data_IF_417648188414
#
_entry.id   IF_417648188414
#
_cell.length_a   1.000
_cell.length_b   1.000
_cell.length_c   1.000
_cell.angle_alpha   90.00
_cell.angle_beta   90.00
_cell.angle_gamma   90.00
#
_symmetry.space_group_name_H-M   'P 1'
#
loop_
_entity.id
_entity.type
_entity.pdbx_description
1 polymer ?
#
# COMPACT_ATOMS: atom_id res chain seq x y z
N UNK A 1 2.81 -28.67 4.29
CA UNK A 1 3.19 -28.06 2.53
C UNK A 1 4.20 -28.56 2.00
N UNK A 2 4.93 -29.47 0.92
CA UNK A 2 6.05 -30.12 0.59
C UNK A 2 6.12 -29.19 -0.73
N UNK A 3 7.11 -28.89 -0.96
CA UNK A 3 7.64 -27.83 -2.07
C UNK A 3 9.09 -28.66 -2.29
N UNK A 4 8.43 -29.19 -3.58
CA UNK A 4 9.51 -30.08 -4.36
C UNK A 4 10.90 -28.88 -5.00
N UNK A 5 11.80 -29.14 -4.52
CA UNK A 5 13.34 -28.55 -4.79
C UNK A 5 14.19 -30.13 -4.98
N UNK A 6 15.85 -29.50 -5.68
CA UNK A 6 16.65 -29.95 -5.66
C UNK A 6 17.57 -30.34 -4.61
N UNK A 7 17.94 -31.30 -3.87
CA UNK A 7 18.88 -31.24 -2.52
C UNK A 7 19.92 -30.11 -2.80
N UNK A 8 20.05 -29.47 -1.65
CA UNK A 8 21.17 -28.38 -1.50
C UNK A 8 20.52 -26.84 -2.07
N UNK A 9 19.33 -26.96 -2.46
CA UNK A 9 18.61 -25.56 -3.29
C UNK A 9 18.59 -24.76 -1.53
N UNK A 10 18.88 -23.86 -1.39
CA UNK A 10 19.05 -22.49 -0.08
C UNK A 10 17.44 -22.55 0.20
N UNK A 11 17.36 -22.20 1.65
CA UNK A 11 16.15 -22.62 2.15
C UNK A 11 16.04 -20.96 2.86
N UNK A 12 15.23 -19.89 2.56
CA UNK A 12 15.09 -18.22 3.60
C UNK A 12 14.44 -18.70 4.62
N UNK A 13 14.40 -18.10 5.35
CA UNK A 13 13.39 -18.08 6.78
C UNK A 13 12.12 -16.98 5.81
N UNK A 14 10.90 -17.32 6.53
CA UNK A 14 10.02 -16.65 5.67
C UNK A 14 9.88 -15.63 6.11
N UNK A 15 10.05 -14.98 7.33
CA UNK A 15 10.09 -13.76 8.67
C UNK A 15 11.35 -13.91 9.15
N UNK A 16 11.31 -12.53 9.86
CA UNK A 16 12.59 -12.49 11.20
C UNK A 16 11.45 -13.28 12.18
N UNK A 17 12.56 -13.82 13.40
CA UNK A 17 12.46 -14.91 14.01
C UNK A 17 13.58 -15.31 15.23
N UNK A 18 13.20 -16.09 16.04
CA UNK A 18 14.14 -16.40 16.89
C UNK A 18 14.25 -18.34 16.98
N UNK A 19 15.06 -18.85 16.56
CA UNK A 19 14.95 -20.10 16.23
C UNK A 19 14.82 -21.17 17.65
N UNK A 20 14.25 -21.73 17.59
CA UNK A 20 13.35 -22.59 18.71
C UNK A 20 14.16 -23.72 18.71
N UNK A 21 14.28 -24.38 17.86
CA UNK A 21 15.17 -25.47 17.48
C UNK A 21 15.97 -25.77 16.35
N UNK A 22 16.95 -26.57 16.11
CA UNK A 22 17.84 -26.28 14.89
C UNK A 22 18.54 -27.75 15.24
N UNK A 23 18.25 -29.27 14.45
CA UNK A 23 18.75 -30.13 14.83
C UNK A 23 17.85 -31.68 14.40
N UNK A 24 18.09 -33.00 14.44
CA UNK A 24 17.45 -34.27 14.30
C UNK A 24 16.65 -34.25 15.16
N UNK A 25 15.44 -34.16 14.52
CA UNK A 25 13.96 -34.67 14.66
C UNK A 25 13.41 -36.15 13.74
N UNK A 26 12.85 -36.86 14.69
CA UNK A 26 12.38 -38.02 14.30
C UNK A 26 11.39 -37.79 12.98
N UNK A 27 11.11 -38.59 12.34
CA UNK A 27 9.88 -37.76 11.41
C UNK A 27 10.48 -37.12 10.28
N UNK A 28 10.62 -35.84 10.88
CA UNK A 28 11.48 -34.35 10.33
C UNK A 28 12.68 -34.76 9.50
N UNK A 29 13.26 -35.54 10.31
CA UNK A 29 14.97 -35.66 9.71
C UNK A 29 15.88 -34.07 10.29
N UNK A 30 16.70 -33.73 9.41
CA UNK A 30 17.38 -32.24 9.73
C UNK A 30 15.97 -31.44 9.55
N UNK A 31 15.68 -30.47 10.72
CA UNK A 31 14.36 -29.66 10.93
C UNK A 31 14.94 -28.41 11.74
N UNK A 32 14.48 -27.46 11.47
CA UNK A 32 14.41 -26.00 12.16
C UNK A 32 13.40 -25.51 12.55
N UNK A 33 13.07 -25.07 13.76
CA UNK A 33 11.39 -24.37 13.79
C UNK A 33 11.86 -22.93 14.38
N UNK A 34 11.14 -22.34 13.58
CA UNK A 34 11.55 -20.41 14.39
C UNK A 34 9.87 -19.83 14.79
N UNK A 35 9.86 -19.37 16.17
CA UNK A 35 9.20 -18.71 16.45
C UNK A 35 9.27 -17.06 16.15
N UNK A 36 8.40 -16.73 15.82
CA UNK A 36 8.42 -15.16 15.19
C UNK A 36 7.74 -14.34 15.69
N UNK A 37 7.76 -12.92 15.71
CA UNK A 37 7.25 -12.27 16.01
C UNK A 37 5.50 -12.26 16.07
N UNK A 38 4.81 -12.00 17.20
CA UNK A 38 2.83 -12.17 16.66
C UNK A 38 2.47 -14.04 17.06
N UNK A 39 3.67 -14.30 17.35
CA UNK A 39 2.64 -15.98 18.20
C UNK A 39 2.52 -16.90 17.36
N UNK A 40 3.45 -16.91 16.12
CA UNK A 40 3.96 -17.65 14.98
C UNK A 40 4.36 -18.75 14.69
N UNK A 41 4.99 -19.75 14.44
CA UNK A 41 6.17 -20.63 14.42
C UNK A 41 5.91 -21.31 13.15
N UNK A 42 7.66 -21.31 12.02
CA UNK A 42 7.00 -22.00 11.24
C UNK A 42 8.29 -23.30 11.14
N UNK A 43 8.26 -23.91 10.57
CA UNK A 43 9.29 -25.75 10.27
C UNK A 43 9.23 -25.47 9.49
N UNK A 44 10.81 -26.31 9.25
CA UNK A 44 11.43 -26.08 7.75
C UNK A 44 12.14 -28.16 7.97
N UNK A 45 11.80 -28.44 7.14
CA UNK A 45 12.05 -30.32 7.42
C UNK A 45 12.66 -30.63 6.25
N UNK A 46 13.32 -31.80 6.31
CA UNK A 46 13.96 -32.69 5.69
C UNK A 46 15.24 -32.00 4.51
N UNK A 47 16.04 -31.40 5.53
CA UNK A 47 17.09 -30.44 5.24
C UNK A 47 18.35 -31.51 4.97
N UNK A 48 19.13 -30.81 4.31
CA UNK A 48 20.21 -31.54 4.00
C UNK A 48 21.64 -30.66 4.79
N UNK A 49 21.46 -29.85 5.14
CA UNK A 49 21.74 -28.94 5.78
C UNK A 49 21.68 -27.46 6.71
N UNK A 50 21.73 -27.57 8.04
CA UNK A 50 21.16 -26.59 8.70
C UNK A 50 22.50 -25.65 9.11
N UNK A 51 22.21 -24.11 9.00
CA UNK A 51 23.23 -23.13 8.86
C UNK A 51 22.82 -22.29 9.97
N UNK A 52 21.91 -22.43 10.83
CA UNK A 52 21.61 -21.91 12.22
C UNK A 52 21.50 -22.35 13.42
N UNK A 53 21.51 -21.87 14.45
CA UNK A 53 21.24 -22.44 15.93
C UNK A 53 20.74 -22.24 16.90
N UNK A 54 20.29 -22.85 17.78
CA UNK A 54 18.93 -22.38 18.53
C UNK A 54 19.18 -21.53 19.45
N UNK A 55 18.26 -20.25 19.80
CA UNK A 55 18.17 -19.40 20.24
C UNK A 55 18.76 -17.87 19.43
N UNK A 56 19.27 -18.55 18.26
CA UNK A 56 19.89 -17.40 17.11
C UNK A 56 18.73 -16.92 16.50
N UNK A 57 18.50 -15.21 16.40
CA UNK A 57 17.48 -14.30 15.74
C UNK A 57 18.56 -14.40 13.91
N UNK A 58 17.01 -14.55 13.47
CA UNK A 58 17.22 -14.64 11.84
C UNK A 58 16.53 -13.14 11.12
N UNK A 59 16.79 -13.13 10.30
CA UNK A 59 15.68 -11.87 9.67
C UNK A 59 15.09 -12.67 8.41
N UNK A 60 14.06 -12.10 8.22
CA UNK A 60 13.83 -12.55 6.45
C UNK A 60 14.59 -12.79 5.63
N UNK A 61 14.22 -13.58 4.76
CA UNK A 61 15.36 -13.88 3.44
C UNK A 61 16.63 -14.70 3.88
N UNK A 62 16.53 -14.16 5.05
CA UNK A 62 18.16 -15.08 5.60
C UNK A 62 18.37 -16.71 5.38
N UNK A 63 19.10 -16.99 4.36
CA UNK A 63 19.19 -18.44 4.33
C UNK A 63 19.92 -18.84 6.28
N UNK A 64 18.64 -19.74 5.94
CA UNK A 64 18.48 -20.76 7.33
C UNK A 64 19.34 -21.95 6.86
N UNK A 65 19.46 -22.72 6.19
CA UNK A 65 19.82 -24.08 5.48
C UNK A 65 19.60 -24.45 4.13
N UNK A 66 19.55 -25.67 3.45
CA UNK A 66 19.37 -26.24 2.51
C UNK A 66 18.50 -27.64 2.45
N UNK A 67 17.37 -27.28 1.09
CA UNK A 67 16.52 -28.60 0.67
C UNK A 67 17.09 -29.85 0.96
N UNK A 68 16.30 -30.81 1.19
CA UNK A 68 17.55 -32.47 1.53
C UNK A 68 16.37 -33.82 1.57
N UNK A 69 16.58 -34.77 1.73
CA UNK A 69 15.68 -35.67 1.71
C UNK A 69 16.26 -36.71 3.29
N UNK A 70 16.28 -35.81 4.11
CA UNK A 70 16.43 -36.29 5.20
C UNK A 70 14.91 -36.88 6.32
N UNK A 71 15.37 -37.69 7.17
CA UNK A 71 14.35 -38.24 8.20
C UNK A 71 13.35 -39.48 6.90
N UNK A 72 12.24 -39.31 7.23
CA UNK A 72 10.98 -39.94 6.52
C UNK A 72 10.51 -39.34 5.46
N UNK A 73 11.52 -39.11 5.07
CA UNK A 73 10.88 -38.60 2.84
C UNK A 73 11.06 -39.57 1.82
N UNK A 74 10.23 -39.08 1.11
CA UNK A 74 9.94 -40.30 -0.22
C UNK A 74 10.73 -39.69 -1.63
N UNK A 75 11.29 -38.22 -1.52
CA UNK A 75 12.20 -37.58 -2.35
C UNK A 75 12.33 -36.20 -2.34
N UNK A 76 13.44 -35.38 -2.83
CA UNK A 76 13.71 -34.36 -2.26
C UNK A 76 12.72 -33.36 -2.58
N UNK A 77 12.49 -32.62 -1.28
CA UNK A 77 11.34 -31.37 -0.95
C UNK A 77 11.69 -30.90 -0.17
N UNK A 78 10.98 -28.99 0.03
CA UNK A 78 10.78 -28.54 1.76
C UNK A 78 10.05 -28.86 2.22
N UNK A 79 9.82 -29.68 3.40
CA UNK A 79 8.69 -29.61 4.18
C UNK A 79 8.34 -28.69 5.16
N UNK A 80 7.06 -27.72 5.07
CA UNK A 80 7.08 -25.78 5.56
C UNK A 80 5.97 -26.70 6.06
N UNK A 81 5.70 -26.41 7.46
CA UNK A 81 4.33 -25.94 8.54
C UNK A 81 4.82 -24.34 8.53
N UNK A 82 3.48 -23.96 8.90
CA UNK A 82 3.36 -22.83 9.71
C UNK A 82 2.16 -23.01 10.71
N UNK A 83 2.52 -22.66 11.74
CA UNK A 83 1.68 -23.29 13.02
C UNK A 83 0.92 -21.54 14.10
N UNK A 84 0.24 -21.75 13.79
CA UNK A 84 0.00 -20.25 14.55
C UNK A 84 -1.43 -20.73 15.81
N UNK A 85 -0.94 -20.22 17.13
CA UNK A 85 -1.92 -20.25 18.56
C UNK A 85 -2.02 -21.62 18.84
N UNK A 86 -0.56 -22.63 18.00
CA UNK A 86 -0.25 -24.24 18.45
C UNK A 86 -0.80 -24.59 17.48
N UNK A 87 -1.70 -24.75 16.98
CA UNK A 87 -2.32 -25.35 15.85
C UNK A 87 -1.47 -25.35 14.57
N UNK A 88 -1.57 -26.29 13.44
CA UNK A 88 -1.23 -26.25 11.83
C UNK A 88 -2.21 -25.20 11.37
N UNK A 89 -1.87 -24.10 10.42
CA UNK A 89 -2.62 -23.82 9.68
C UNK A 89 -2.04 -23.70 8.21
N UNK A 90 -2.87 -23.59 7.10
CA UNK A 90 -2.42 -23.95 5.98
C UNK A 90 -1.52 -22.47 5.23
N UNK A 91 -0.34 -23.11 5.25
CA UNK A 91 0.99 -22.12 4.77
C UNK A 91 0.47 -21.18 3.54
N UNK A 92 -0.57 -21.56 2.64
CA UNK A 92 -0.84 -20.25 1.53
C UNK A 92 -1.98 -19.49 2.34
N UNK A 93 -3.03 -19.77 3.57
CA UNK A 93 -3.06 -18.75 4.17
C UNK A 93 -2.63 -17.93 5.18
N UNK A 94 -1.18 -17.97 4.94
CA UNK A 94 0.34 -17.04 5.71
C UNK A 94 -0.01 -15.61 5.47
N UNK A 95 -0.42 -15.16 4.59
CA UNK A 95 -0.92 -13.56 3.90
C UNK A 95 -2.02 -12.83 4.61
N UNK A 96 -2.81 -14.08 4.87
CA UNK A 96 -4.32 -13.59 5.69
C UNK A 96 -4.33 -13.28 7.03
N UNK A 97 -2.95 -13.80 7.86
CA UNK A 97 -3.16 -14.37 9.51
C UNK A 97 -2.95 -12.92 9.86
N UNK A 98 -3.72 -12.62 10.78
CA UNK A 98 -3.43 -11.45 11.50
C UNK A 98 -2.55 -12.12 13.18
N UNK A 99 -1.85 -11.93 13.55
CA UNK A 99 -0.94 -12.24 14.25
C UNK A 99 -2.02 -11.96 15.70
N UNK A 100 -2.47 -13.19 16.40
CA UNK A 100 -2.60 -12.73 18.21
C UNK A 100 -1.96 -13.41 18.97
N UNK A 101 -0.98 -12.72 19.41
CA UNK A 101 0.13 -13.09 20.59
C UNK A 101 0.65 -11.58 21.29
N UNK A 102 1.48 -11.19 22.28
CA UNK A 102 2.40 -10.89 23.08
C UNK A 102 3.95 -10.91 21.75
N UNK A 103 4.17 -9.50 21.41
CA UNK A 103 5.82 -10.20 20.98
C UNK A 103 6.64 -10.75 21.86
N UNK A 104 7.54 -11.38 21.27
CA UNK A 104 8.47 -11.92 22.58
C UNK A 104 9.46 -10.91 22.50
N UNK A 105 10.14 -10.75 24.23
CA UNK A 105 10.86 -9.62 24.72
C UNK A 105 12.19 -9.24 23.74
N UNK A 106 11.87 -8.44 22.78
CA UNK A 106 13.75 -7.88 22.51
C UNK A 106 14.10 -7.13 23.32
N UNK A 107 15.32 -7.64 23.46
CA UNK A 107 16.33 -7.29 24.44
C UNK A 107 16.15 -5.71 24.17
N UNK A 108 16.18 -4.93 23.98
CA UNK A 108 16.05 -3.46 23.86
C UNK A 108 14.14 -3.06 24.21
N UNK A 109 14.23 -2.54 25.39
CA UNK A 109 12.99 -2.26 25.54
C UNK A 109 12.39 -0.89 24.99
N UNK A 110 10.92 -1.36 24.23
CA UNK A 110 10.82 -0.01 23.77
C UNK A 110 9.49 0.22 25.12
N UNK A 111 9.76 1.80 25.20
CA UNK A 111 8.82 2.20 25.80
C UNK A 111 7.50 1.90 25.29
N UNK A 112 6.49 1.93 26.45
CA UNK A 112 5.02 1.57 26.23
C UNK A 112 4.56 1.71 25.47
N UNK A 113 3.68 1.32 24.91
CA UNK A 113 2.56 1.18 24.01
C UNK A 113 1.46 2.47 24.07
N UNK A 114 2.12 3.85 23.60
CA UNK A 114 1.24 5.20 23.60
C UNK A 114 0.19 4.56 22.75
N UNK A 115 -0.67 4.29 22.99
CA UNK A 115 -2.15 4.92 22.37
C UNK A 115 -1.65 6.10 21.54
N UNK A 116 -1.31 6.69 20.77
CA UNK A 116 -1.60 7.96 19.89
C UNK A 116 -3.23 8.17 19.87
N UNK A 117 -3.38 8.54 21.26
CA UNK A 117 -3.75 10.00 21.36
C UNK A 117 -3.28 11.18 20.08
N UNK A 118 -3.53 11.77 19.01
CA UNK A 118 -3.33 13.11 18.87
C UNK A 118 -2.60 13.85 19.97
N UNK A 119 -1.76 13.81 19.97
CA UNK A 119 -0.44 14.58 20.85
C UNK A 119 0.38 14.49 20.13
N UNK A 120 0.26 16.07 19.27
CA UNK A 120 1.51 15.93 18.69
C UNK A 120 2.72 16.27 18.85
N UNK A 121 3.82 15.45 18.82
CA UNK A 121 5.20 15.55 19.66
C UNK A 121 5.72 17.39 19.57
N UNK A 122 5.14 17.51 18.52
CA UNK A 122 5.86 18.85 18.10
C UNK A 122 4.68 19.61 18.33
N UNK A 123 4.46 21.04 19.18
CA UNK A 123 3.31 21.82 19.07
C UNK A 123 2.55 22.60 17.50
N UNK A 124 2.17 21.52 16.75
CA UNK A 124 1.47 21.92 15.92
C UNK A 124 0.13 22.33 16.71
N UNK A 125 -0.11 23.10 16.17
CA UNK A 125 -1.74 23.86 16.75
C UNK A 125 -2.11 23.68 15.17
N UNK A 126 -3.49 23.15 15.50
CA UNK A 126 -5.12 23.66 14.06
C UNK A 126 -4.69 24.93 13.95
N UNK A 127 -4.75 25.88 13.05
CA UNK A 127 -5.37 27.04 12.43
C UNK A 127 -6.49 26.86 13.16
N UNK A 128 -7.12 28.33 13.68
CA UNK A 128 -8.54 28.64 13.53
C UNK A 128 -8.96 29.46 12.64
N UNK A 129 -8.17 29.73 11.60
CA UNK A 129 -8.47 30.48 10.80
C UNK A 129 -8.82 30.14 9.04
N UNK A 130 -9.71 30.48 8.56
CA UNK A 130 -9.84 29.76 7.14
C UNK A 130 -8.55 30.12 6.48
N UNK A 131 -8.37 29.07 5.36
CA UNK A 131 -6.97 28.72 4.66
C UNK A 131 -7.18 27.90 3.07
N UNK A 132 -6.67 29.01 2.40
CA UNK A 132 -6.85 28.29 0.82
C UNK A 132 -5.75 27.34 0.76
N UNK A 133 -6.24 26.10 0.09
CA UNK A 133 -5.16 24.93 -0.01
C UNK A 133 -5.17 24.07 -1.62
N UNK A 134 -4.13 23.76 -2.19
CA UNK A 134 -4.35 23.26 -3.13
C UNK A 134 -4.29 21.60 -3.47
N UNK A 135 -4.64 21.11 -3.57
CA UNK A 135 -4.78 19.38 -3.57
C UNK A 135 -4.26 18.90 -4.71
N UNK A 136 -3.20 18.10 -5.28
CA UNK A 136 -2.56 17.60 -6.97
C UNK A 136 -2.56 16.32 -6.44
N UNK A 137 -3.30 15.61 -7.13
CA UNK A 137 -3.42 14.09 -7.29
C UNK A 137 -3.07 13.41 -9.00
N UNK A 138 -1.78 12.24 -8.97
CA UNK A 138 -2.31 11.63 -9.84
C UNK A 138 -2.67 9.96 -9.91
N UNK A 139 -3.86 9.93 -10.43
CA UNK A 139 -4.56 8.93 -10.19
C UNK A 139 -3.46 7.19 -10.82
N UNK A 140 -3.79 6.43 -10.09
CA UNK A 140 -2.98 4.88 -10.45
C UNK A 140 -3.58 4.32 -12.32
N UNK A 141 -4.65 5.29 -12.78
CA UNK A 141 -5.12 4.76 -13.91
C UNK A 141 -4.06 5.40 -14.88
N UNK A 142 -2.73 6.76 -14.54
CA UNK A 142 -1.76 7.25 -15.18
C UNK A 142 -3.31 8.11 -16.67
N UNK A 143 -3.94 8.62 -16.30
CA UNK A 143 -4.79 9.34 -16.76
C UNK A 143 -4.51 10.28 -17.10
N UNK A 144 -3.93 11.41 -15.68
CA UNK A 144 -3.41 12.72 -15.78
C UNK A 144 -3.55 13.19 -14.49
N UNK A 145 -3.35 14.02 -14.59
CA UNK A 145 -3.00 15.02 -13.14
C UNK A 145 -4.51 15.65 -12.81
N UNK A 146 -5.11 15.80 -11.56
CA UNK A 146 -6.34 16.69 -10.79
C UNK A 146 -5.92 17.35 -10.30
N UNK A 147 -6.35 18.70 -10.16
CA UNK A 147 -5.95 19.58 -9.33
C UNK A 147 -7.29 20.51 -9.11
N UNK A 148 -6.89 20.57 -7.44
CA UNK A 148 -8.41 21.12 -6.73
C UNK A 148 -7.86 22.55 -6.01
N UNK A 149 -8.49 23.86 -5.84
CA UNK A 149 -8.43 24.35 -5.43
C UNK A 149 -9.70 24.58 -4.12
N UNK A 150 -8.88 24.85 -2.69
CA UNK A 150 -10.01 24.22 -1.60
C UNK A 150 -9.91 25.32 -0.40
N UNK A 151 -11.00 26.61 -0.30
CA UNK A 151 -11.20 26.94 1.16
C UNK A 151 -11.82 25.90 2.42
N UNK A 152 -10.42 25.35 3.22
CA UNK A 152 -11.04 25.14 4.42
C UNK A 152 -11.09 26.22 5.72
N UNK A 153 -12.34 25.79 6.52
CA UNK A 153 -12.34 26.58 7.38
C UNK A 153 -12.80 25.56 8.75
N UNK A 154 -12.09 25.59 10.07
CA UNK A 154 -12.83 24.51 10.69
C UNK A 154 -14.00 24.29 11.52
N UNK A 155 -14.40 23.08 11.61
CA UNK A 155 -15.98 22.80 11.91
C UNK A 155 -16.63 22.73 10.37
N UNK A 156 -16.30 23.31 9.40
CA UNK A 156 -16.98 23.34 8.38
C UNK A 156 -16.19 22.26 7.27
N UNK A 157 -17.03 21.61 6.31
CA UNK A 157 -16.56 20.59 5.06
C UNK A 157 -16.16 21.94 4.37
N UNK A 158 -14.71 21.20 3.38
CA UNK A 158 -14.22 22.70 2.45
C UNK A 158 -14.99 22.59 1.53
N UNK A 159 -14.66 24.44 1.11
CA UNK A 159 -15.70 24.52 -0.54
C UNK A 159 -14.60 24.59 -1.49
N UNK A 160 -15.17 23.71 -2.48
CA UNK A 160 -14.26 23.68 -3.67
C UNK A 160 -14.59 25.46 -4.46
N UNK A 161 -13.00 25.79 -4.54
CA UNK A 161 -13.52 27.04 -5.63
C UNK A 161 -13.24 27.03 -6.65
N UNK A 162 -12.17 25.94 -7.47
CA UNK A 162 -12.11 26.05 -8.59
C UNK A 162 -11.11 24.82 -8.71
N UNK A 163 -11.18 23.52 -9.98
CA UNK A 163 -10.67 22.68 -10.33
C UNK A 163 -10.13 22.79 -11.61
N UNK A 164 -9.09 21.79 -11.80
CA UNK A 164 -8.33 21.46 -13.40
C UNK A 164 -7.24 20.20 -13.40
N UNK A 165 -7.58 20.10 -15.30
CA UNK A 165 -6.91 18.67 -14.88
C UNK A 165 -6.41 18.77 -16.50
N UNK A 166 -5.32 17.81 -16.20
CA UNK A 166 -4.12 17.73 -17.23
C UNK A 166 -4.04 15.91 -17.64
N UNK A 167 -4.08 15.89 -18.82
CA UNK A 167 -3.65 14.67 -19.12
C UNK A 167 -2.21 14.51 -19.33
N UNK A 168 -1.41 13.19 -19.16
CA UNK A 168 -0.08 12.91 -18.92
C UNK A 168 0.36 12.98 -20.65
N UNK A 169 1.35 13.27 -20.87
CA UNK A 169 2.14 13.27 -22.13
C UNK A 169 2.28 11.80 -22.31
N UNK A 170 1.78 11.53 -23.69
CA UNK A 170 2.25 9.85 -23.39
C UNK A 170 3.69 9.21 -23.26
N UNK A 171 5.04 10.17 -23.32
CA UNK A 171 5.90 9.26 -23.11
C UNK A 171 5.83 9.19 -21.11
N UNK A 172 5.87 10.66 -20.65
CA UNK A 172 5.31 10.46 -19.21
C UNK A 172 4.70 8.92 -18.60
N UNK A 173 3.39 8.84 -19.24
CA UNK A 173 2.73 7.99 -19.23
C UNK A 173 2.84 6.12 -19.33
N UNK A 174 3.87 6.42 -20.25
CA UNK A 174 5.08 4.90 -20.42
C UNK A 174 6.14 4.98 -19.85
N UNK A 175 6.39 6.38 -19.46
CA UNK A 175 7.77 6.26 -18.52
C UNK A 175 7.35 5.72 -16.94
N UNK A 176 6.09 6.14 -16.64
CA UNK A 176 5.50 5.98 -15.05
C UNK A 176 5.08 4.65 -15.61
N UNK A 177 4.57 3.58 -16.37
CA UNK A 177 3.92 1.96 -16.84
C UNK A 177 5.15 1.52 -16.39
N UNK A 178 6.34 1.93 -17.52
CA UNK A 178 7.82 1.21 -17.20
C UNK A 178 8.50 0.90 -15.74
N UNK A 179 8.60 2.64 -15.23
CA UNK A 179 9.03 2.39 -13.77
C UNK A 179 8.19 1.43 -12.85
N UNK A 180 7.12 0.37 -13.12
CA UNK A 180 6.30 -0.51 -12.47
C UNK A 180 7.11 -1.79 -12.33
N UNK A 181 7.78 -1.66 -13.17
CA UNK A 181 8.84 -3.22 -13.11
C UNK A 181 10.47 -3.01 -13.48
N UNK A 182 10.86 -3.25 -12.41
CA UNK A 182 12.83 -3.52 -12.44
C UNK A 182 13.12 -3.43 -14.05
N UNK A 183 13.57 -2.53 -14.17
CA UNK A 183 14.75 -2.18 -15.63
C UNK A 183 16.05 -1.40 -15.34
N UNK A 184 15.95 -0.96 -16.66
CA UNK A 184 17.75 -0.05 -16.89
C UNK A 184 17.46 1.10 -15.95
N UNK A 185 18.16 1.89 -15.39
CA UNK A 185 18.63 3.01 -15.06
C UNK A 185 17.29 3.78 -14.44
N UNK A 186 16.74 2.64 -13.64
CA UNK A 186 15.20 3.13 -12.92
C UNK A 186 15.75 4.73 -11.98
N UNK A 187 16.24 4.47 -11.08
CA UNK A 187 16.62 6.01 -10.61
C UNK A 187 16.79 7.38 -11.31
N UNK A 188 18.03 7.60 -11.89
CA UNK A 188 17.78 8.48 -13.00
C UNK A 188 16.66 8.51 -14.04
N UNK A 189 15.80 7.51 -14.36
CA UNK A 189 14.76 7.93 -15.01
C UNK A 189 13.39 8.41 -13.83
N UNK A 190 13.69 7.84 -12.82
CA UNK A 190 12.50 8.36 -12.06
C UNK A 190 13.03 9.53 -11.52
N UNK A 191 13.98 10.16 -11.43
CA UNK A 191 14.30 12.03 -11.27
C UNK A 191 13.65 12.46 -12.09
N UNK A 192 14.13 12.04 -13.62
CA UNK A 192 13.31 12.96 -14.52
C UNK A 192 11.94 12.74 -15.22
N UNK A 193 11.45 11.72 -14.75
CA UNK A 193 9.77 11.43 -14.47
C UNK A 193 9.58 12.51 -13.64
N UNK A 194 9.79 12.51 -12.05
CA UNK A 194 9.30 13.53 -11.50
C UNK A 194 9.49 14.84 -11.63
N UNK A 195 10.48 15.57 -12.29
CA UNK A 195 10.26 16.43 -12.76
C UNK A 195 9.57 17.04 -13.85
N UNK A 196 9.42 16.11 -14.44
CA UNK A 196 7.93 16.00 -15.65
C UNK A 196 7.35 16.49 -14.80
N UNK A 197 6.65 15.34 -13.85
CA UNK A 197 5.18 15.68 -13.24
C UNK A 197 5.20 16.98 -12.73
N UNK A 198 6.38 17.41 -11.79
CA UNK A 198 6.73 18.71 -11.04
C UNK A 198 6.03 19.84 -12.19
N UNK A 199 6.39 19.82 -13.24
CA UNK A 199 6.15 21.22 -14.48
C UNK A 199 4.60 20.96 -14.18
N UNK A 200 3.91 19.60 -14.47
CA UNK A 200 2.56 19.07 -15.10
C UNK A 200 2.07 19.60 -13.92
N UNK A 201 2.04 19.69 -12.13
CA UNK A 201 1.61 20.41 -11.37
C UNK A 201 1.66 21.19 -11.16
N UNK A 202 2.86 22.48 -11.68
CA UNK A 202 3.36 23.52 -11.71
C UNK A 202 2.27 24.33 -12.48
N UNK A 203 1.67 23.98 -13.65
CA UNK A 203 0.61 24.11 -14.80
C UNK A 203 -0.79 24.00 -14.48
N UNK A 204 -1.19 22.78 -13.87
CA UNK A 204 -2.31 22.63 -12.86
C UNK A 204 -2.48 23.87 -11.80
N UNK A 205 -1.48 23.89 -11.07
CA UNK A 205 -1.48 25.19 -10.46
C UNK A 205 -2.22 26.80 -10.82
N UNK A 206 -0.73 26.87 -11.77
CA UNK A 206 -1.14 28.28 -12.30
C UNK A 206 -2.13 28.66 -13.03
N UNK A 207 -2.87 27.26 -13.64
CA UNK A 207 -4.64 26.85 -13.93
C UNK A 207 -5.69 27.52 -12.87
N UNK A 208 -5.46 26.90 -11.75
CA UNK A 208 -6.27 27.10 -10.58
C UNK A 208 -6.37 28.51 -10.21
N UNK A 209 -4.97 29.40 -10.07
CA UNK A 209 -5.27 30.22 -9.62
C UNK A 209 -5.48 32.05 -10.88
N UNK A 210 -5.47 31.23 -12.27
CA UNK A 210 -5.75 32.23 -12.73
C UNK A 210 -7.15 32.42 -13.16
N UNK A 211 -7.60 31.16 -12.80
CA UNK A 211 -9.05 30.83 -13.44
C UNK A 211 -10.17 31.05 -11.76
N UNK A 212 -9.35 31.04 -10.69
CA UNK A 212 -9.64 31.53 -8.97
C UNK A 212 -10.09 32.68 -8.90
N UNK A 213 -8.96 33.72 -9.80
CA UNK A 213 -8.14 34.74 -9.28
C UNK A 213 -7.18 34.95 -8.33
N UNK A 214 -7.30 34.00 -7.57
CA UNK A 214 -6.47 33.74 -6.58
C UNK A 214 -5.04 33.52 -6.67
N UNK A 215 -4.75 34.50 -5.57
CA UNK A 215 -2.85 35.33 -5.91
C UNK A 215 -2.16 33.81 -5.24
N UNK A 216 -0.93 33.43 -5.41
CA UNK A 216 -0.47 32.46 -5.35
C UNK A 216 -0.17 32.64 -3.68
N UNK A 217 0.12 34.16 -3.28
CA UNK A 217 0.81 34.00 -1.65
C UNK A 217 -0.42 33.83 -0.79
N UNK A 218 -1.80 34.42 -1.49
CA UNK A 218 -2.72 33.93 -0.79
C UNK A 218 -3.07 32.20 -0.47
N UNK A 219 -2.41 31.43 -1.13
CA UNK A 219 -2.51 29.89 -0.86
C UNK A 219 -1.67 29.65 0.39
N UNK A 220 -1.78 28.92 1.30
CA UNK A 220 -1.44 28.39 2.71
C UNK A 220 -0.35 27.07 2.54
N UNK A 221 -0.57 26.11 1.34
CA UNK A 221 0.48 24.98 0.91
C UNK A 221 -0.54 24.32 -0.20
N UNK A 222 0.11 23.12 -0.75
CA UNK A 222 0.09 22.52 -2.10
C UNK A 222 0.25 20.98 -1.22
N UNK A 223 -1.11 20.03 -1.27
CA UNK A 223 -0.24 19.08 -1.11
C UNK A 223 -0.70 18.11 -2.34
N UNK A 224 0.17 17.41 -2.42
CA UNK A 224 0.81 16.72 -3.59
C UNK A 224 1.43 15.25 -3.40
N UNK A 225 0.47 14.38 -4.14
CA UNK A 225 0.39 13.12 -3.49
C UNK A 225 1.60 12.22 -4.44
N UNK A 226 1.94 12.76 -5.99
CA UNK A 226 2.83 12.34 -6.57
C UNK A 226 2.01 11.20 -7.46
N UNK A 227 2.91 10.29 -7.94
CA UNK A 227 2.54 9.05 -8.82
C UNK A 227 2.72 7.76 -8.13
N UNK A 228 1.91 6.74 -8.07
CA UNK A 228 2.24 5.91 -7.39
C UNK A 228 3.39 5.13 -8.58
N UNK A 229 4.35 4.40 -7.74
CA UNK A 229 5.24 3.76 -8.78
C UNK A 229 5.30 1.87 -7.94
N UNK A 230 5.51 2.47 -6.17
CA UNK A 230 5.50 0.80 -5.70
C UNK A 230 4.96 1.24 -4.47
N UNK A 231 3.92 0.28 -4.39
CA UNK A 231 3.64 0.38 -2.34
C UNK A 231 3.41 -1.65 -2.49
N UNK A 232 4.26 -1.56 -1.36
CA UNK A 232 4.45 -2.39 -0.52
C UNK A 232 4.76 -2.10 0.71
N UNK A 233 3.54 -1.98 1.35
CA UNK A 233 3.87 -1.94 2.91
C UNK A 233 4.08 -3.13 3.67
N UNK A 234 3.40 -4.14 3.07
CA UNK A 234 4.37 -5.57 3.70
C UNK A 234 5.92 -5.32 3.99
N UNK A 235 6.16 -5.10 3.01
CA UNK A 235 7.79 -4.75 3.16
C UNK A 235 8.28 -3.03 3.58
N UNK A 236 7.11 -2.66 4.27
CA UNK A 236 7.78 -1.59 5.10
C UNK A 236 7.63 -0.27 4.17
N UNK A 237 6.95 -0.17 3.01
CA UNK A 237 8.03 0.67 2.10
C UNK A 237 6.61 1.31 1.00
N UNK A 238 6.25 2.55 0.42
CA UNK A 238 5.94 3.15 -0.57
C UNK A 238 6.75 3.92 -1.79
N UNK A 239 5.70 4.24 -2.80
CA UNK A 239 7.21 4.85 -3.74
C UNK A 239 6.21 5.73 -4.19
N UNK A 240 6.00 6.81 -3.94
CA UNK A 240 5.10 8.17 -4.92
C UNK A 240 6.59 9.00 -5.49
N UNK A 241 6.45 8.92 -7.08
CA UNK A 241 7.81 9.88 -7.62
C UNK A 241 6.84 11.38 -7.52
N UNK A 242 7.77 11.91 -6.90
CA UNK A 242 7.09 13.49 -6.71
C UNK A 242 8.81 14.12 -6.99
N UNK A 243 8.56 15.33 -7.09
CA UNK A 243 9.82 16.38 -7.01
C UNK A 243 9.18 17.73 -6.40
N UNK A 244 8.71 17.72 -4.85
CA UNK A 244 7.86 18.40 -3.83
C UNK A 244 9.12 19.96 -3.81
N UNK A 245 10.66 19.64 -3.92
CA UNK A 245 11.31 20.94 -3.70
C UNK A 245 10.73 22.04 -5.28
N UNK A 246 11.01 21.16 -6.38
CA UNK A 246 11.01 21.96 -7.57
C UNK A 246 9.50 22.24 -7.72
N UNK A 247 8.83 21.76 -7.53
CA UNK A 247 6.67 22.25 -7.37
C UNK A 247 7.25 23.08 -6.39
N UNK A 248 7.63 23.74 -5.42
CA UNK A 248 7.61 24.91 -4.81
C UNK A 248 8.35 25.87 -5.29
N UNK A 249 9.25 25.66 -5.57
CA UNK A 249 10.09 26.65 -6.18
C UNK A 249 9.63 27.39 -7.75
N UNK A 250 9.10 26.28 -8.02
CA UNK A 250 7.73 26.78 -9.60
C UNK A 250 6.15 27.67 -8.95
N UNK A 251 6.22 27.09 -8.39
CA UNK A 251 4.66 28.10 -7.63
C UNK A 251 5.29 28.79 -6.83
N UNK A 252 6.40 28.88 -5.85
CA UNK A 252 6.30 29.77 -4.68
C UNK A 252 5.23 29.62 -3.37
N UNK A 253 4.92 28.38 -3.45
CA UNK A 253 3.53 28.25 -2.70
C UNK A 253 4.80 26.92 -2.19
N UNK A 254 3.79 26.74 -0.25
CA UNK A 254 4.63 25.75 0.37
C UNK A 254 4.21 24.20 -0.30
N UNK A 255 4.80 23.39 -0.10
CA UNK A 255 4.42 22.19 -0.79
C UNK A 255 4.30 20.77 0.75
N UNK A 256 3.78 20.25 0.62
CA UNK A 256 3.41 18.62 2.06
C UNK A 256 3.02 18.10 0.81
N UNK A 257 4.29 17.11 1.10
CA UNK A 257 3.87 15.54 0.25
C UNK A 257 3.94 14.59 0.71
N UNK A 258 4.58 13.35 0.06
CA UNK A 258 4.55 12.13 0.86
C UNK A 258 3.69 11.37 2.28
N UNK A 259 2.59 11.47 1.34
CA UNK A 259 1.63 11.27 3.22
C UNK A 259 1.53 9.70 3.02
N UNK A 260 1.88 8.83 2.66
CA UNK A 260 1.92 7.29 2.46
C UNK A 260 2.63 7.16 3.32
N UNK A 261 4.16 7.91 2.93
CA UNK A 261 5.17 6.89 4.26
C UNK A 261 5.54 6.87 5.60
N UNK A 262 4.31 8.33 5.93
CA UNK A 262 4.43 8.46 7.31
C UNK A 262 3.36 7.45 8.13
N UNK A 263 2.23 6.90 7.31
CA UNK A 263 0.95 5.99 7.54
C UNK A 263 2.05 4.52 7.51
N UNK A 264 2.60 4.11 6.69
CA UNK A 264 3.80 2.71 6.68
C UNK A 264 4.87 3.00 7.41
N UNK A 265 5.45 3.92 8.24
CA UNK A 265 6.17 3.67 9.00
C UNK A 265 5.85 4.12 10.46
N UNK A 266 4.31 4.50 10.60
CA UNK A 266 3.85 3.71 11.76
C UNK A 266 2.85 2.31 12.08
N UNK A 267 3.37 1.57 10.85
CA UNK A 267 2.68 0.25 10.85
C UNK A 267 1.45 -0.11 10.26
N UNK A 268 1.41 1.36 9.89
CA UNK A 268 -0.36 1.00 8.60
C UNK A 268 0.30 0.80 7.33
N UNK A 269 -1.06 0.62 6.67
CA UNK A 269 -0.76 0.12 4.92
C UNK A 269 -0.41 1.19 4.36
N UNK A 270 -0.46 2.61 4.16
CA UNK A 270 0.03 3.66 3.55
C UNK A 270 -1.37 3.67 2.29
N UNK A 271 -2.40 3.08 3.09
CA UNK A 271 -3.85 3.09 2.04
C UNK A 271 -5.05 2.72 2.97
N UNK A 272 -6.45 3.15 2.51
CA UNK A 272 -6.69 4.23 1.93
C UNK A 272 -6.61 5.45 2.78
N UNK A 273 -6.14 6.64 2.84
CA UNK A 273 -5.75 7.66 3.70
C UNK A 273 -7.18 8.41 4.10
N UNK A 274 -7.83 8.50 2.22
CA UNK A 274 -9.06 9.19 2.28
C UNK A 274 -10.15 9.08 3.77
N UNK A 275 -10.39 7.84 4.44
CA UNK A 275 -11.62 7.96 5.74
C UNK A 275 -11.42 8.73 6.71
N UNK A 276 -10.03 9.43 6.74
CA UNK A 276 -10.44 10.45 7.93
C UNK A 276 -10.83 11.79 7.18
N UNK A 277 -10.37 12.12 6.15
CA UNK A 277 -11.37 12.92 5.48
C UNK A 277 -12.64 12.55 4.97
N UNK A 278 -13.43 11.68 4.58
CA UNK A 278 -14.97 11.09 4.56
C UNK A 278 -15.35 10.97 5.93
N UNK A 279 -14.86 11.17 6.97
CA UNK A 279 -15.21 11.44 8.48
C UNK A 279 -15.65 12.71 8.65
N UNK A 280 -14.67 13.64 8.42
CA UNK A 280 -14.85 15.16 8.55
C UNK A 280 -15.76 15.42 7.69
N UNK A 281 -16.56 14.90 6.50
CA UNK A 281 -17.23 15.62 5.58
C UNK A 281 -18.24 15.01 5.52
N UNK A 282 -18.36 13.95 5.12
CA UNK A 282 -19.38 13.28 5.17
C UNK A 282 -20.35 12.28 6.23
N UNK A 283 -19.77 12.23 7.29
CA UNK A 283 -20.18 11.61 8.89
C UNK A 283 -21.66 11.96 9.29
N UNK A 284 -22.54 11.48 9.55
CA UNK A 284 -23.63 12.28 9.81
C UNK A 284 -24.05 11.69 11.28
N UNK A 285 -24.48 12.29 12.36
CA UNK A 285 -24.74 12.43 13.46
C UNK A 285 -25.64 11.39 13.80
N UNK A 286 -25.23 10.31 14.23
CA UNK A 286 -25.98 9.02 14.62
C UNK A 286 -26.65 8.14 13.75
N UNK A 287 -26.28 8.07 12.69
CA UNK A 287 -25.84 7.17 11.26
C UNK A 287 -24.87 7.06 11.02
N UNK A 288 -24.40 5.18 10.92
CA UNK A 288 -23.82 4.53 9.86
C UNK A 288 -23.78 5.06 8.55
N UNK A 289 -22.44 5.61 8.07
CA UNK A 289 -22.19 6.24 6.42
C UNK A 289 -21.48 5.53 5.90
N UNK A 290 -21.68 4.85 4.75
CA UNK A 290 -20.87 4.06 3.74
C UNK A 290 -20.28 4.98 2.30
N UNK A 291 -19.06 5.15 2.75
CA UNK A 291 -18.54 6.42 1.14
C UNK A 291 -17.64 5.24 0.30
N UNK A 292 -18.55 4.61 -1.02
CA UNK A 292 -17.67 3.65 -2.32
C UNK A 292 -17.53 5.23 -2.93
N UNK A 293 -15.52 4.71 -3.26
CA UNK A 293 -15.45 5.52 -4.42
C UNK A 293 -14.42 4.25 -5.47
N UNK A 294 -15.57 4.66 -6.94
CA UNK A 294 -14.94 3.81 -7.87
C UNK A 294 -14.21 3.82 -8.72
N UNK A 295 -12.85 3.98 -8.30
CA UNK A 295 -11.62 4.24 -9.69
C UNK A 295 -11.34 2.98 -10.25
N UNK A 296 -9.94 2.95 -10.95
CA UNK A 296 -9.56 1.90 -11.19
C UNK A 296 -9.44 0.59 -9.95
N UNK A 297 -8.87 1.16 -8.39
CA UNK A 297 -9.49 0.70 -7.34
C UNK A 297 -10.49 1.11 -6.75
N UNK A 298 -11.16 -0.21 -6.42
CA UNK A 298 -12.38 0.14 -5.55
C UNK A 298 -12.23 0.46 -3.94
N UNK A 299 -12.53 1.33 -3.31
CA UNK A 299 -12.14 1.51 -2.23
C UNK A 299 -13.60 2.23 -1.33
N UNK A 300 -13.62 1.15 0.43
CA UNK A 300 -15.24 1.63 0.68
C UNK A 300 -14.49 2.38 2.18
N UNK A 301 -14.91 3.29 2.49
CA UNK A 301 -14.78 3.80 4.00
C UNK A 301 -15.96 3.79 4.72
N UNK A 302 -16.20 3.09 5.80
CA UNK A 302 -17.15 3.11 6.41
C UNK A 302 -16.96 3.88 8.06
N UNK A 303 -18.09 4.59 7.98
CA UNK A 303 -18.50 5.79 8.85
C UNK A 303 -19.30 5.49 10.27
N UNK A 304 -18.73 5.10 11.58
CA UNK A 304 -20.03 4.64 12.36
C UNK A 304 -20.49 5.59 13.21
N UNK A 305 -21.48 5.39 13.67
CA UNK A 305 -22.12 6.55 14.35
C UNK A 305 -21.67 6.72 15.97
N UNK A 306 -20.89 5.72 16.50
CA UNK A 306 -20.28 5.85 17.38
C UNK A 306 -18.66 6.13 17.61
N UNK A 307 -18.34 6.91 16.36
CA UNK A 307 -16.82 7.38 16.04
C UNK A 307 -15.74 6.76 15.26
N UNK A 308 -16.56 5.23 15.48
CA UNK A 308 -15.62 4.59 14.59
C UNK A 308 -15.34 4.47 13.25
N UNK A 309 -14.25 4.46 12.70
CA UNK A 309 -13.77 4.77 11.07
C UNK A 309 -13.12 3.00 10.48
N UNK A 310 -13.56 2.61 9.76
CA UNK A 310 -12.52 1.81 8.81
C UNK A 310 -12.67 2.23 7.39
N UNK A 311 -11.46 1.99 6.36
CA UNK A 311 -11.27 1.99 5.78
C UNK A 311 -10.67 0.61 4.62
N UNK A 312 -10.72 0.28 3.38
CA UNK A 312 -10.35 -0.86 2.85
C UNK A 312 -10.36 -1.07 1.40
N UNK A 313 -9.46 -1.18 0.26
CA UNK A 313 -9.57 -1.71 -0.56
C UNK A 313 -10.60 -3.21 -0.44
N UNK A 314 -11.87 -2.97 -1.64
CA UNK A 314 -12.57 -3.56 -2.01
C UNK A 314 -12.17 -5.18 -2.88
N UNK A 315 -11.48 -4.47 -4.00
CA UNK A 315 -10.80 -5.04 -5.27
C UNK A 315 -10.80 -4.32 -6.26
N UNK A 316 -10.71 -4.48 -7.60
CA UNK A 316 -10.66 -3.84 -8.67
C UNK A 316 -12.03 -3.27 -9.30
N UNK A 317 -12.04 -2.24 -9.58
CA UNK A 317 -13.66 -1.01 -9.70
C UNK A 317 -13.26 -1.07 -11.33
N UNK A 318 -12.83 0.39 -12.16
CA UNK A 318 -12.83 0.24 -13.34
C UNK A 318 -11.63 -0.10 -13.87
N UNK A 319 -10.47 -0.78 -13.43
CA UNK A 319 -9.93 -1.04 -13.71
C UNK A 319 -9.21 -2.37 -14.98
N UNK A 320 -10.52 -3.53 -14.79
CA UNK A 320 -10.30 -4.25 -15.71
C UNK A 320 -12.00 -4.01 -16.78
N UNK A 321 -12.55 -3.34 -16.75
CA UNK A 321 -13.38 -3.06 -17.33
C UNK A 321 -12.84 -2.51 -18.75
N UNK A 322 -12.38 -1.41 -18.01
CA UNK A 322 -11.51 -0.45 -19.42
C UNK A 322 -10.40 -0.76 -19.49
N UNK A 323 -9.69 -1.61 -19.18
CA UNK A 323 -8.94 -2.58 -20.18
C UNK A 323 -9.60 -3.51 -21.36
N UNK A 324 -10.62 -4.22 -21.11
CA UNK A 324 -11.69 -5.02 -21.58
C UNK A 324 -12.15 -4.35 -22.88
N UNK A 325 -12.52 -2.85 -22.38
CA UNK A 325 -13.16 -1.89 -23.37
C UNK A 325 -12.06 -1.55 -24.68
N UNK A 326 -11.07 -1.22 -24.23
CA UNK A 326 -10.02 -0.43 -25.09
C UNK A 326 -9.70 -1.75 -25.87
N UNK A 327 -9.68 -3.10 -25.29
CA UNK A 327 -9.48 -4.03 -26.24
C UNK A 327 -9.85 -4.58 -27.19
N UNK A 328 -11.46 -4.53 -26.93
CA UNK A 328 -12.21 -4.66 -27.95
C UNK A 328 -13.12 -4.15 -28.40
N UNK A 329 -13.19 -2.66 -28.24
CA UNK A 329 -13.89 -1.54 -28.76
C UNK A 329 -13.08 -0.21 -29.14
N UNK A 330 -11.39 -0.68 -28.33
CA UNK A 330 -10.39 0.64 -29.19
C UNK A 330 -10.72 1.69 -27.82
N UNK A 331 -12.19 2.06 -27.50
CA UNK A 331 -12.19 3.07 -26.45
C UNK A 331 -11.43 2.83 -24.98
N UNK A 332 -11.47 4.21 -24.07
CA UNK A 332 -10.86 4.14 -23.12
C UNK A 332 -11.23 3.21 -22.02
N UNK A 333 -12.80 3.47 -21.45
CA UNK A 333 -13.94 2.61 -21.24
C UNK A 333 -15.26 2.74 -21.80
N UNK A 334 -16.02 2.03 -21.09
CA UNK A 334 -17.00 1.74 -21.66
C UNK A 334 -18.32 3.05 -20.50
N UNK A 335 -18.62 3.92 -21.83
CA UNK A 335 -19.32 4.91 -21.36
C UNK A 335 -20.79 4.70 -20.49
N UNK A 336 -21.08 5.29 -19.64
CA UNK A 336 -22.53 4.74 -19.08
C UNK A 336 -22.84 3.08 -18.67
N UNK A 337 -21.93 2.57 -19.29
CA UNK A 337 -22.31 0.61 -18.64
C UNK A 337 -22.82 0.33 -19.81
N UNK A 338 -23.01 1.24 -20.73
CA UNK A 338 -23.66 0.91 -22.14
C UNK A 338 -23.25 -0.28 -23.26
N UNK A 339 -22.04 -0.89 -22.69
CA UNK A 339 -21.65 -1.78 -23.64
C UNK A 339 -21.69 -3.25 -22.75
N UNK A 340 -22.00 -3.46 -21.30
CA UNK A 340 -21.68 -3.84 -20.30
C UNK A 340 -23.31 -4.41 -20.23
N UNK A 341 -24.27 -3.36 -20.28
CA UNK A 341 -26.15 -3.24 -20.43
C UNK A 341 -26.06 -4.02 -21.35
N UNK A 342 -25.71 -4.30 -22.77
CA UNK A 342 -26.16 -5.61 -24.23
C UNK A 342 -25.71 -6.67 -24.07
N UNK A 343 -24.49 -6.84 -22.95
CA UNK A 343 -24.37 -8.40 -22.36
C UNK A 343 -24.92 -9.03 -21.44
N UNK A 344 -24.76 -10.13 -21.70
CA UNK A 344 -25.29 -11.27 -20.14
C UNK A 344 -23.96 -11.90 -19.23
N UNK A 345 -24.41 -11.59 -17.41
CA UNK A 345 -23.10 -12.14 -16.89
C UNK A 345 -23.16 -13.35 -17.17
N UNK A 346 -21.78 -14.39 -17.07
CA UNK A 346 -21.06 -15.14 -17.01
C UNK A 346 -20.69 -15.86 -15.70
N UNK A 347 -22.00 -16.50 -14.90
CA UNK A 347 -22.01 -16.65 -13.58
C UNK A 347 -20.86 -18.05 -13.32
N UNK A 348 -20.41 -17.98 -14.13
CA UNK A 348 -18.73 -19.85 -13.71
C UNK A 348 -18.29 -18.53 -13.90
N UNK A 349 -17.81 -17.57 -14.64
CA UNK A 349 -16.31 -16.81 -14.97
C UNK A 349 -16.63 -15.71 -13.75
N UNK A 350 -17.77 -14.80 -13.14
CA UNK A 350 -17.67 -14.32 -12.20
C UNK A 350 -17.53 -15.30 -10.34
N UNK A 351 -17.88 -16.29 -10.74
CA UNK A 351 -17.70 -16.98 -9.38
C UNK A 351 -16.11 -17.58 -9.47
N UNK A 352 -15.08 -17.75 -10.55
CA UNK A 352 -14.28 -17.86 -10.74
C UNK A 352 -13.13 -16.64 -10.01
N UNK A 353 -13.84 -15.74 -10.59
CA UNK A 353 -13.03 -14.14 -10.38
C UNK A 353 -13.34 -13.57 -8.51
N UNK A 354 -14.44 -14.23 -8.13
CA UNK A 354 -14.59 -13.84 -6.71
C UNK A 354 -14.30 -14.81 -5.74
N UNK A 355 -13.45 -16.18 -6.32
CA UNK A 355 -13.07 -17.01 -5.39
C UNK A 355 -11.23 -17.30 -4.89
#
# INVERSE_FOLDING_TARGET
>A
VDFAARIGTPVPSVAEGRVKFAGVQSGYGNVIKIAHPGGFETVYAHLSSIAVKPGQTVSEGQNIGKTGNTGTSTGPHLHFEFHAAGRLIDPLRMASYVPQGKPLPLGCAPNSPRRLAVTTPCGWRVSTEPGLFIGLMSGTSLDGVDGVLLESAPGTPPRLLAHAARAFPAGLRAEFLALNTAGFDELHRSALAAQQLADLYADVVATLLRDSGVSAASVRAIGAHGQTVRHRPDLGYTVQINAPALLAERCGIAVVADFRSRDVAAGGQGAPLVPAFHRAVFAVAGADVAVLNLGGFANLSLLFADGSTLGFDTGPGNALLDHWTQRHLGQPYDAQGAWAAGGAVRADLLAQFLA
#
